data_IF_442029237316
#
_entry.id   IF_442029237316
#
_cell.length_a   1.000
_cell.length_b   1.000
_cell.length_c   1.000
_cell.angle_alpha   90.00
_cell.angle_beta   90.00
_cell.angle_gamma   90.00
#
_symmetry.space_group_name_H-M   'P 1'
#
loop_
_entity.id
_entity.type
_entity.pdbx_description
1 polymer ?
#
# COMPACT_ATOMS: atom_id res chain seq x y z
N UNK A 1 -29.58 -25.52 -41.31
CA UNK A 1 -28.44 -24.53 -40.86
C UNK A 1 -29.70 -23.44 -40.32
N UNK A 2 -29.17 -22.94 -39.24
CA UNK A 2 -30.34 -21.93 -38.62
C UNK A 2 -29.51 -20.46 -38.38
N UNK A 3 -30.36 -19.56 -39.76
CA UNK A 3 -30.07 -18.78 -39.66
C UNK A 3 -29.93 -17.77 -38.74
N UNK A 4 -29.31 -17.53 -38.17
CA UNK A 4 -29.25 -16.69 -36.76
C UNK A 4 -29.06 -15.06 -37.02
N UNK A 5 -29.95 -14.47 -36.81
CA UNK A 5 -30.16 -13.27 -36.96
C UNK A 5 -29.29 -12.07 -36.44
N UNK A 6 -27.91 -11.84 -36.93
CA UNK A 6 -27.10 -10.63 -36.72
C UNK A 6 -27.63 -9.10 -36.66
N UNK A 7 -27.69 -8.96 -35.19
CA UNK A 7 -28.44 -7.21 -34.83
C UNK A 7 -27.32 -6.74 -35.78
N UNK A 8 -28.16 -5.56 -36.95
CA UNK A 8 -27.83 -5.16 -38.22
C UNK A 8 -27.36 -3.41 -37.65
N UNK A 9 -25.66 -3.33 -37.58
CA UNK A 9 -25.36 -1.65 -37.36
C UNK A 9 -26.13 -0.82 -37.82
N UNK A 10 -26.80 -0.85 -38.99
CA UNK A 10 -27.87 0.14 -39.62
C UNK A 10 -28.74 0.56 -38.69
N UNK A 11 -29.23 -0.82 -38.23
CA UNK A 11 -30.39 -0.09 -37.49
C UNK A 11 -31.05 -0.12 -36.02
N UNK A 12 -29.64 -0.06 -35.34
CA UNK A 12 -29.46 0.32 -34.32
C UNK A 12 -30.42 1.18 -33.22
N UNK A 13 -31.41 0.60 -32.37
CA UNK A 13 -31.87 2.37 -31.55
C UNK A 13 -31.46 3.29 -31.24
N UNK A 14 -31.81 3.81 -30.79
CA UNK A 14 -31.31 5.65 -29.75
C UNK A 14 -30.38 4.87 -28.93
N UNK A 15 -31.22 4.27 -27.93
CA UNK A 15 -30.71 3.60 -26.64
C UNK A 15 -29.29 2.96 -26.94
N UNK A 16 -29.28 2.30 -28.05
CA UNK A 16 -28.62 1.09 -28.45
C UNK A 16 -26.69 1.53 -29.17
N UNK A 17 -27.18 2.73 -29.82
CA UNK A 17 -25.85 3.22 -30.42
C UNK A 17 -24.33 3.95 -29.80
N UNK A 18 -24.61 4.03 -28.63
CA UNK A 18 -23.36 3.94 -27.97
C UNK A 18 -23.49 3.47 -26.58
N UNK A 19 -23.38 2.15 -26.86
CA UNK A 19 -24.18 1.57 -25.44
C UNK A 19 -22.63 0.66 -25.14
N UNK A 20 -22.47 1.03 -24.06
CA UNK A 20 -21.43 -0.14 -23.36
C UNK A 20 -21.92 -1.12 -23.25
N UNK A 21 -21.27 -2.36 -22.72
CA UNK A 21 -21.69 -3.38 -22.07
C UNK A 21 -21.86 -3.70 -20.36
N UNK A 22 -23.90 -3.57 -20.61
CA UNK A 22 -24.46 -3.55 -18.88
C UNK A 22 -23.53 -4.37 -18.60
N UNK A 23 -24.09 -4.90 -17.21
CA UNK A 23 -23.24 -5.89 -16.03
C UNK A 23 -23.68 -7.31 -16.08
N UNK A 24 -24.64 -6.67 -16.89
CA UNK A 24 -25.40 -8.18 -17.31
C UNK A 24 -25.01 -8.77 -18.69
N UNK A 25 -24.55 -8.03 -19.48
CA UNK A 25 -23.86 -8.80 -20.94
C UNK A 25 -22.48 -8.77 -20.86
N UNK A 26 -21.89 -8.34 -19.37
CA UNK A 26 -20.88 -8.71 -19.37
C UNK A 26 -20.49 -10.23 -18.20
N UNK A 27 -21.22 -10.25 -16.95
CA UNK A 27 -21.65 -11.66 -16.95
C UNK A 27 -21.66 -12.55 -18.09
N UNK A 28 -22.86 -12.34 -18.68
CA UNK A 28 -23.22 -13.27 -19.66
C UNK A 28 -22.27 -14.06 -21.17
N UNK A 29 -21.50 -13.27 -20.58
CA UNK A 29 -20.26 -13.04 -21.94
C UNK A 29 -18.99 -13.82 -21.24
N UNK A 30 -19.24 -14.53 -19.91
CA UNK A 30 -18.02 -15.18 -19.14
C UNK A 30 -16.71 -14.26 -18.57
N UNK A 31 -17.18 -13.43 -19.38
CA UNK A 31 -16.49 -11.85 -17.91
C UNK A 31 -16.62 -12.67 -16.63
N UNK A 32 -15.94 -12.97 -15.89
CA UNK A 32 -16.23 -13.77 -14.65
C UNK A 32 -16.97 -12.77 -13.89
N UNK A 33 -17.58 -13.53 -13.32
CA UNK A 33 -18.89 -12.68 -12.40
C UNK A 33 -18.17 -12.44 -10.67
N UNK A 34 -17.42 -11.57 -10.72
CA UNK A 34 -17.71 -10.41 -9.57
C UNK A 34 -18.14 -8.93 -10.26
N UNK A 35 -18.91 -8.74 -9.49
CA UNK A 35 -19.51 -6.76 -9.50
C UNK A 35 -17.83 -6.14 -9.38
N UNK A 36 -17.34 -5.70 -10.27
CA UNK A 36 -16.08 -5.39 -10.78
C UNK A 36 -15.72 -4.06 -9.69
N UNK A 37 -15.43 -3.99 -8.48
CA UNK A 37 -15.64 -3.00 -7.30
C UNK A 37 -14.90 -1.65 -8.42
N UNK A 38 -15.66 -0.56 -8.53
CA UNK A 38 -14.97 0.39 -9.02
C UNK A 38 -13.80 0.77 -8.04
N UNK A 39 -12.34 1.29 -8.35
CA UNK A 39 -11.84 1.52 -7.31
C UNK A 39 -10.83 2.63 -7.61
N UNK A 40 -10.35 3.43 -6.07
CA UNK A 40 -9.14 4.77 -6.42
C UNK A 40 -7.93 4.03 -6.66
N UNK A 41 -7.45 3.87 -7.63
CA UNK A 41 -5.61 3.52 -7.19
C UNK A 41 -5.28 5.01 -6.97
N UNK A 42 -3.86 4.73 -6.34
CA UNK A 42 -2.98 5.95 -5.86
C UNK A 42 -1.79 5.65 -6.71
N UNK A 43 -1.51 4.53 -7.35
CA UNK A 43 -0.23 4.22 -8.09
C UNK A 43 0.63 5.51 -9.09
N UNK A 44 1.52 5.73 -8.28
CA UNK A 44 2.62 7.16 -9.09
C UNK A 44 1.84 8.14 -8.57
N UNK A 45 1.51 8.62 -7.52
CA UNK A 45 0.91 9.60 -7.20
C UNK A 45 0.04 10.72 -8.02
N UNK A 46 -0.73 9.99 -8.29
CA UNK A 46 -1.79 10.41 -9.01
C UNK A 46 -3.04 9.65 -8.90
N UNK A 47 -4.63 10.42 -8.52
CA UNK A 47 -5.80 9.67 -8.67
C UNK A 47 -6.13 8.88 -9.75
N UNK A 48 -6.07 7.37 -10.26
CA UNK A 48 -6.64 6.85 -11.02
C UNK A 48 -7.39 6.04 -10.82
N UNK A 49 -9.23 6.42 -11.57
CA UNK A 49 -10.28 5.51 -11.47
C UNK A 49 -10.26 4.42 -12.05
N UNK A 50 -10.23 3.11 -11.48
CA UNK A 50 -10.16 1.82 -12.22
C UNK A 50 -11.78 1.16 -12.07
N UNK A 51 -12.05 0.82 -13.23
CA UNK A 51 -13.75 -0.22 -13.35
C UNK A 51 -13.11 -1.48 -13.92
N UNK A 52 -13.60 -2.52 -13.79
CA UNK A 52 -13.89 -3.17 -15.17
C UNK A 52 -11.95 -4.32 -14.69
N UNK A 53 -11.12 -3.43 -14.26
CA UNK A 53 -9.45 -4.05 -14.04
C UNK A 53 -8.81 -2.72 -15.44
N UNK A 54 -9.73 -2.17 -16.04
CA UNK A 54 -8.93 -1.06 -16.65
C UNK A 54 -9.00 0.70 -15.57
N UNK A 55 -8.10 1.29 -16.20
CA UNK A 55 -8.26 2.67 -16.11
C UNK A 55 -9.26 3.29 -16.81
N UNK A 56 -10.04 4.08 -16.22
CA UNK A 56 -10.81 4.82 -17.43
C UNK A 56 -10.84 6.09 -17.04
N UNK A 57 -10.07 6.80 -16.11
CA UNK A 57 -9.96 8.04 -16.07
C UNK A 57 -8.59 8.55 -14.98
N UNK A 58 -7.70 9.14 -15.06
CA UNK A 58 -6.88 9.42 -14.39
C UNK A 58 -7.25 11.39 -13.81
N UNK A 59 -7.31 11.38 -12.29
CA UNK A 59 -7.38 13.16 -11.68
C UNK A 59 -5.62 13.34 -11.41
N UNK A 60 -5.20 14.58 -12.34
CA UNK A 60 -3.46 14.68 -12.10
C UNK A 60 -3.61 16.01 -11.12
N UNK A 61 -5.04 15.74 -10.55
CA UNK A 61 -4.69 17.37 -9.01
C UNK A 61 -3.93 16.51 -8.10
N UNK A 62 -3.00 16.99 -7.11
CA UNK A 62 -2.51 16.22 -6.18
C UNK A 62 -3.73 16.23 -5.12
N UNK A 63 -4.98 16.46 -5.09
CA UNK A 63 -5.69 16.10 -4.01
C UNK A 63 -7.09 15.27 -4.97
N UNK A 64 -7.99 15.41 -3.88
CA UNK A 64 -9.46 14.91 -4.03
C UNK A 64 -10.49 14.48 -3.25
N UNK A 65 -11.46 14.84 -3.55
CA UNK A 65 -12.87 15.22 -2.29
C UNK A 65 -13.66 14.51 -2.46
N UNK A 66 -13.76 13.69 -1.44
CA UNK A 66 -14.17 12.63 -1.10
C UNK A 66 -14.92 12.47 0.05
N UNK A 67 -16.20 11.58 0.53
CA UNK A 67 -16.28 11.48 1.02
C UNK A 67 -16.88 9.87 2.03
N UNK A 68 -16.44 9.60 2.91
CA UNK A 68 -15.91 8.11 3.62
C UNK A 68 -17.46 7.43 3.72
N UNK A 69 -18.08 7.04 3.15
CA UNK A 69 -19.55 6.36 3.26
C UNK A 69 -19.63 4.68 4.07
N UNK A 70 -17.75 3.67 4.23
CA UNK A 70 -17.64 2.87 5.06
C UNK A 70 -16.03 2.91 4.98
N UNK A 71 -15.56 2.12 6.27
CA UNK A 71 -14.26 2.00 6.54
C UNK A 71 -14.46 0.48 7.08
N UNK A 72 -13.57 -0.27 6.92
CA UNK A 72 -12.73 -1.74 7.37
C UNK A 72 -12.58 -1.53 8.90
N UNK A 73 -13.18 -2.10 9.70
CA UNK A 73 -13.20 -2.07 11.33
C UNK A 73 -11.91 -2.45 11.65
N UNK A 74 -10.94 -2.91 11.00
CA UNK A 74 -9.23 -3.69 11.66
C UNK A 74 -8.84 -3.07 10.55
N UNK A 75 -7.74 -3.03 10.59
CA UNK A 75 -6.68 -3.12 9.41
C UNK A 75 -5.94 -4.50 9.03
N UNK A 76 -5.98 -4.21 7.60
CA UNK A 76 -6.03 -5.69 7.10
C UNK A 76 -4.72 -5.98 6.71
N UNK A 77 -4.17 -6.98 6.07
CA UNK A 77 -2.59 -7.05 5.92
C UNK A 77 -2.52 -7.73 4.64
N UNK A 78 -1.66 -7.91 3.55
CA UNK A 78 -1.47 -8.40 2.66
C UNK A 78 -0.01 -8.85 2.45
N UNK A 79 0.40 -9.98 1.81
CA UNK A 79 1.86 -10.48 1.87
C UNK A 79 1.74 -11.31 0.12
N UNK A 80 3.27 -10.95 -0.16
CA UNK A 80 3.81 -11.58 -1.71
C UNK A 80 5.25 -11.47 -1.39
N UNK A 81 5.23 -13.04 -2.15
CA UNK A 81 6.55 -13.78 -1.75
C UNK A 81 7.44 -13.21 -3.06
N UNK A 82 6.81 -12.62 -4.43
CA UNK A 82 7.25 -12.10 -5.06
C UNK A 82 7.40 -10.92 -5.28
N UNK A 83 8.71 -10.24 -5.85
CA UNK A 83 8.95 -8.86 -5.95
C UNK A 83 7.50 -7.91 -6.53
N UNK A 84 7.38 -6.86 -6.19
CA UNK A 84 6.50 -6.19 -6.96
C UNK A 84 6.52 -5.78 -8.45
N UNK A 85 5.59 -6.52 -9.31
CA UNK A 85 6.15 -6.07 -10.70
C UNK A 85 4.76 -5.01 -10.80
N UNK A 86 5.24 -3.61 -11.87
CA UNK A 86 3.96 -2.89 -12.39
C UNK A 86 3.10 -3.51 -12.92
N UNK A 87 3.08 -4.02 -14.05
CA UNK A 87 2.61 -4.60 -14.85
C UNK A 87 1.67 -5.94 -14.69
N UNK A 88 2.34 -6.92 -14.01
CA UNK A 88 1.64 -8.59 -13.48
C UNK A 88 0.99 -8.09 -12.61
N UNK A 89 -0.51 -8.56 -12.89
CA UNK A 89 -1.61 -8.24 -11.38
C UNK A 89 -1.01 -9.52 -10.83
N UNK A 90 -0.67 -10.12 -10.10
CA UNK A 90 0.05 -10.96 -9.20
C UNK A 90 -1.06 -11.51 -7.99
N UNK A 91 -1.79 -12.41 -7.75
CA UNK A 91 -2.79 -12.57 -6.43
C UNK A 91 -1.26 -12.90 -5.20
N UNK A 92 -2.06 -12.36 -3.97
CA UNK A 92 -1.12 -12.31 -2.72
C UNK A 92 -1.02 -13.75 -2.30
N UNK A 93 -0.02 -14.26 -2.12
CA UNK A 93 0.42 -15.68 -1.36
C UNK A 93 -0.51 -15.98 0.13
N UNK A 94 -0.81 -14.74 0.89
CA UNK A 94 -1.02 -14.61 2.04
C UNK A 94 -1.84 -13.64 1.98
N UNK A 95 -3.01 -12.97 2.80
CA UNK A 95 -3.99 -11.95 3.37
C UNK A 95 -4.45 -12.56 4.43
N UNK A 96 -4.86 -11.39 4.93
CA UNK A 96 -5.92 -11.48 6.20
C UNK A 96 -6.86 -10.00 5.83
N UNK A 97 -8.25 -10.45 6.35
CA UNK A 97 -9.15 -9.07 6.58
C UNK A 97 -9.31 -8.54 7.61
N UNK A 98 -9.05 -9.36 8.93
CA UNK A 98 -8.74 -8.66 10.18
C UNK A 98 -7.65 -8.42 10.86
N UNK A 99 -6.40 -8.79 10.30
CA UNK A 99 -5.28 -8.55 10.59
C UNK A 99 -4.90 -9.04 11.46
N UNK A 100 -5.16 -10.38 12.09
CA UNK A 100 -5.31 -10.75 13.12
C UNK A 100 -5.06 -12.64 13.17
N UNK A 101 -5.58 -13.17 11.34
CA UNK A 101 -5.45 -14.64 11.20
C UNK A 101 -5.21 -14.68 9.82
N UNK A 102 -4.68 -15.49 9.25
CA UNK A 102 -4.88 -15.50 7.65
C UNK A 102 -6.66 -15.96 6.84
N UNK A 103 -7.00 -15.46 6.11
CA UNK A 103 -8.14 -15.45 5.66
C UNK A 103 -8.22 -17.01 5.22
N UNK A 104 -9.56 -17.96 5.98
CA UNK A 104 -9.70 -19.59 5.35
C UNK A 104 -9.45 -20.19 3.84
N UNK A 105 -9.84 -19.21 3.26
CA UNK A 105 -9.03 -19.70 1.78
C UNK A 105 -7.75 -19.88 0.85
N UNK A 106 -6.96 -19.70 2.09
CA UNK A 106 -5.39 -19.38 1.34
C UNK A 106 -5.32 -20.94 1.78
N UNK A 107 -4.32 -21.51 1.03
CA UNK A 107 -3.61 -22.86 0.97
C UNK A 107 -2.49 -23.33 1.87
N UNK A 108 -1.79 -21.75 1.85
CA UNK A 108 -0.66 -22.03 2.18
C UNK A 108 0.04 -20.96 2.93
N UNK A 109 -0.70 -20.62 4.27
CA UNK A 109 -0.61 -19.39 4.91
C UNK A 109 0.76 -19.71 5.84
N UNK A 110 1.55 -18.01 5.51
CA UNK A 110 2.56 -17.87 6.19
C UNK A 110 2.88 -17.90 7.45
N UNK A 111 1.83 -18.25 8.56
CA UNK A 111 1.53 -18.40 9.96
C UNK A 111 0.43 -18.41 10.54
N UNK A 112 0.24 -19.11 11.63
CA UNK A 112 -1.50 -19.45 11.92
C UNK A 112 -1.95 -18.32 12.45
N UNK A 113 -0.89 -17.15 12.94
CA UNK A 113 -2.14 -15.83 13.45
C UNK A 113 -0.66 -14.68 12.34
N UNK A 114 -1.14 -13.51 12.40
CA UNK A 114 -0.35 -12.35 11.84
C UNK A 114 0.59 -11.95 12.58
N UNK A 115 0.17 -11.91 13.94
CA UNK A 115 1.31 -10.97 14.74
C UNK A 115 2.76 -12.04 14.89
N UNK A 116 2.58 -13.18 15.14
CA UNK A 116 3.73 -14.31 15.53
C UNK A 116 3.90 -14.58 13.94
N UNK A 117 3.97 -14.06 12.82
CA UNK A 117 4.04 -14.58 11.26
C UNK A 117 5.83 -14.11 11.15
N UNK A 118 6.72 -14.74 10.44
CA UNK A 118 7.78 -13.88 10.49
C UNK A 118 7.89 -13.08 9.20
N UNK A 119 6.72 -13.03 8.40
CA UNK A 119 6.63 -11.65 7.18
C UNK A 119 5.86 -10.23 8.45
N UNK A 120 5.73 -10.33 9.19
CA UNK A 120 5.45 -9.28 10.27
C UNK A 120 6.93 -8.79 10.76
N UNK A 121 7.66 -9.01 10.85
CA UNK A 121 8.77 -8.76 11.62
C UNK A 121 9.82 -7.31 10.67
N UNK A 122 10.14 -6.54 11.21
CA UNK A 122 10.61 -5.08 10.99
C UNK A 122 12.04 -5.88 10.32
N UNK A 123 12.68 -5.12 8.98
CA UNK A 123 13.28 -5.89 7.66
C UNK A 123 13.15 -6.97 7.30
N UNK A 124 12.04 -7.92 6.91
CA UNK A 124 11.56 -8.68 6.71
C UNK A 124 11.10 -8.22 5.35
N UNK A 125 10.93 -7.26 5.08
CA UNK A 125 10.40 -6.63 3.76
C UNK A 125 11.61 -5.76 3.02
N UNK A 126 11.32 -4.82 2.24
CA UNK A 126 12.90 -3.80 1.64
C UNK A 126 12.82 -2.91 2.76
N UNK A 127 14.51 -3.03 2.38
CA UNK A 127 14.87 -2.15 3.50
C UNK A 127 13.96 -2.46 4.91
N UNK A 128 14.19 -1.40 5.94
CA UNK A 128 12.82 -1.29 7.47
C UNK A 128 11.83 -1.86 7.32
N UNK A 129 11.29 -2.26 6.10
CA UNK A 129 9.88 -2.14 6.11
C UNK A 129 9.11 -3.70 5.95
N UNK A 130 8.34 -4.19 6.56
CA UNK A 130 7.54 -5.47 6.95
C UNK A 130 7.44 -5.37 5.63
N UNK A 131 7.39 -7.44 5.26
CA UNK A 131 7.00 -7.79 4.07
C UNK A 131 5.39 -8.22 3.82
N UNK A 132 4.82 -8.94 5.32
CA UNK A 132 3.65 -8.69 5.21
C UNK A 132 2.88 -7.29 5.67
N UNK A 133 2.54 -6.09 4.58
CA UNK A 133 2.11 -5.34 4.65
C UNK A 133 0.43 -4.48 4.99
N UNK A 134 0.60 -3.68 5.81
CA UNK A 134 -0.54 -3.02 6.44
C UNK A 134 -1.56 -2.37 5.84
N UNK A 135 -2.52 -2.81 5.10
CA UNK A 135 -3.78 -2.15 4.23
C UNK A 135 -5.00 -1.66 4.92
N UNK A 136 -5.78 -0.29 5.10
CA UNK A 136 -6.89 0.04 5.49
C UNK A 136 -7.71 -0.08 3.87
N UNK A 137 -8.70 -0.30 4.06
CA UNK A 137 -9.97 -0.21 2.99
C UNK A 137 -11.06 0.43 3.49
N UNK A 138 -11.29 1.60 3.00
CA UNK A 138 -12.16 1.99 2.82
C UNK A 138 -13.83 2.19 1.27
N UNK A 139 -14.45 2.39 1.88
CA UNK A 139 -15.66 2.91 0.75
C UNK A 139 -15.84 4.20 0.77
N UNK A 140 -15.32 5.20 -0.30
CA UNK A 140 -16.26 6.59 -0.84
C UNK A 140 -16.74 7.04 -2.09
N UNK A 141 -17.09 7.32 -1.82
CA UNK A 141 -17.60 8.52 -2.88
C UNK A 141 -17.36 10.18 -3.24
N UNK A 142 -17.06 10.47 -4.50
CA UNK A 142 -16.21 11.56 -5.00
C UNK A 142 -17.52 12.42 -4.48
N UNK A 143 -16.85 13.63 -4.00
CA UNK A 143 -17.29 14.70 -4.05
C UNK A 143 -18.73 15.53 -4.42
N UNK A 144 -18.03 15.54 -5.85
CA UNK A 144 -18.83 16.00 -6.98
C UNK A 144 -19.93 15.13 -7.62
N UNK A 145 -20.14 13.68 -7.17
CA UNK A 145 -21.08 12.89 -7.67
C UNK A 145 -21.27 12.27 -6.35
N UNK A 146 -22.62 12.69 -5.43
CA UNK A 146 -22.32 11.45 -4.31
C UNK A 146 -23.67 10.46 -4.71
N UNK A 147 -24.33 10.81 -5.79
CA UNK A 147 -25.25 9.54 -5.87
C UNK A 147 -24.52 8.73 -7.27
N UNK A 148 -23.16 8.54 -7.23
CA UNK A 148 -22.79 8.14 -8.28
C UNK A 148 -22.06 6.64 -7.85
N UNK A 149 -20.72 6.31 -7.94
CA UNK A 149 -20.32 4.88 -7.88
C UNK A 149 -19.72 4.63 -6.16
N UNK A 150 -19.59 3.86 -5.45
CA UNK A 150 -18.71 3.51 -4.15
C UNK A 150 -18.00 3.28 -4.36
N UNK A 151 -16.97 3.56 -4.73
CA UNK A 151 -15.44 3.42 -5.11
C UNK A 151 -14.44 2.97 -3.72
N UNK A 152 -13.90 1.92 -4.34
CA UNK A 152 -13.11 0.92 -3.46
C UNK A 152 -11.83 2.32 -3.02
N UNK A 153 -11.18 2.66 -2.26
CA UNK A 153 -9.68 2.76 -1.73
C UNK A 153 -9.05 2.03 -0.55
N UNK A 154 -7.47 2.06 -1.03
CA UNK A 154 -6.84 0.97 -0.41
C UNK A 154 -5.68 1.51 0.13
N UNK A 155 -5.06 2.05 1.40
CA UNK A 155 -4.29 2.89 2.02
C UNK A 155 -3.29 2.09 2.44
N UNK A 156 -2.20 2.58 2.17
CA UNK A 156 -1.25 1.82 2.72
C UNK A 156 -0.78 2.53 4.23
N UNK A 157 0.10 1.23 4.79
CA UNK A 157 0.46 2.39 5.98
C UNK A 157 1.10 2.54 6.52
N UNK A 158 1.81 4.04 5.80
CA UNK A 158 2.46 5.42 5.68
C UNK A 158 0.80 6.36 5.73
N UNK A 159 -0.23 6.17 5.21
CA UNK A 159 -1.25 7.13 4.81
C UNK A 159 -2.48 6.28 6.38
N UNK A 160 -1.91 5.43 7.04
CA UNK A 160 -3.16 5.36 8.09
C UNK A 160 -2.02 5.47 9.43
N UNK A 161 -1.19 5.07 9.53
CA UNK A 161 -0.06 5.38 11.03
C UNK A 161 0.72 6.30 10.98
N UNK A 162 1.00 6.93 9.97
CA UNK A 162 1.26 8.04 9.25
C UNK A 162 1.77 8.76 10.72
N UNK A 163 3.19 9.92 11.05
CA UNK A 163 2.71 11.01 11.94
C UNK A 163 2.01 12.27 11.43
N UNK A 164 1.62 12.95 11.84
CA UNK A 164 1.06 14.34 12.12
C UNK A 164 2.32 15.55 12.02
N UNK A 165 2.18 16.18 11.06
CA UNK A 165 2.79 17.32 10.45
C UNK A 165 2.03 18.79 9.98
N UNK A 166 1.75 19.36 11.47
CA UNK A 166 0.92 20.68 11.04
C UNK A 166 -0.67 19.99 10.88
N UNK A 167 -1.23 20.75 9.97
CA UNK A 167 -2.35 20.01 9.53
C UNK A 167 -3.03 18.94 8.85
N UNK A 168 -1.44 18.31 8.44
CA UNK A 168 -1.37 17.13 7.50
C UNK A 168 -1.29 15.71 8.12
N UNK A 169 -3.19 15.22 8.31
CA UNK A 169 -3.41 14.26 9.32
C UNK A 169 -3.25 12.72 8.68
N UNK A 170 -2.83 11.97 8.97
CA UNK A 170 -3.08 10.21 7.88
C UNK A 170 -4.06 9.92 8.97
N UNK A 171 -4.76 9.20 8.46
CA UNK A 171 -6.42 8.49 8.75
C UNK A 171 -6.50 8.62 10.00
N UNK A 172 -5.90 7.53 10.77
CA UNK A 172 -6.21 7.18 11.95
C UNK A 172 -6.41 8.52 13.15
N UNK A 173 -5.72 9.48 12.63
CA UNK A 173 -5.32 10.85 13.35
C UNK A 173 -6.11 11.49 13.11
N UNK A 174 -6.68 11.84 11.62
CA UNK A 174 -7.69 12.54 11.06
C UNK A 174 -8.98 12.04 11.76
N UNK A 175 -9.32 10.92 11.68
CA UNK A 175 -10.64 9.94 12.44
C UNK A 175 -10.64 10.31 14.24
N UNK A 176 -9.46 10.65 15.26
CA UNK A 176 -8.96 10.86 16.42
C UNK A 176 -9.47 12.42 16.51
N UNK A 177 -9.44 13.45 15.57
CA UNK A 177 -9.05 14.62 15.44
C UNK A 177 -10.83 15.05 15.24
N UNK A 178 -11.24 14.31 14.26
CA UNK A 178 -13.12 14.54 14.26
C UNK A 178 -13.73 13.76 15.40
N UNK A 179 -13.41 12.90 16.45
CA UNK A 179 -13.83 12.09 17.34
C UNK A 179 -13.62 13.09 18.36
N UNK A 180 -12.58 13.81 18.96
CA UNK A 180 -12.35 14.60 19.67
C UNK A 180 -13.18 16.19 19.76
N UNK A 181 -13.74 16.47 18.41
CA UNK A 181 -14.77 17.68 18.06
C UNK A 181 -15.58 17.39 18.95
N UNK A 182 -16.59 18.57 19.72
CA UNK A 182 -17.76 18.76 20.21
C UNK A 182 -19.03 19.61 19.71
N UNK A 183 -20.35 19.08 19.09
CA UNK A 183 -20.21 17.32 19.17
C UNK A 183 -19.11 16.31 18.34
N UNK A 184 -18.69 15.40 18.49
CA UNK A 184 -17.83 14.87 17.60
C UNK A 184 -18.46 14.25 16.39
N UNK A 185 -17.84 14.70 14.99
CA UNK A 185 -18.18 14.80 14.30
C UNK A 185 -17.81 13.47 13.19
N UNK A 186 -18.82 12.36 12.33
CA UNK A 186 -18.68 11.66 11.52
C UNK A 186 -18.19 11.76 10.52
N UNK A 187 -17.09 10.63 9.82
CA UNK A 187 -16.44 11.02 8.44
C UNK A 187 -17.32 10.86 7.12
N UNK A 188 -18.66 10.09 7.75
CA UNK A 188 -19.76 10.38 6.52
C UNK A 188 -20.74 11.99 6.80
N UNK A 189 -20.20 12.42 7.37
CA UNK A 189 -20.86 13.67 7.43
C UNK A 189 -20.37 14.99 6.48
N UNK A 190 -19.38 14.79 6.25
CA UNK A 190 -18.08 16.12 6.14
C UNK A 190 -17.78 15.68 4.48
N UNK A 191 -17.45 16.28 3.70
CA UNK A 191 -16.23 16.15 2.28
C UNK A 191 -14.87 16.67 3.28
N UNK A 192 -14.33 15.71 2.60
CA UNK A 192 -12.89 14.67 3.26
C UNK A 192 -11.84 15.46 2.20
N UNK A 193 -10.98 15.71 2.46
CA UNK A 193 -9.86 16.32 1.14
C UNK A 193 -8.77 15.45 1.23
N UNK A 194 -8.76 14.00 0.41
CA UNK A 194 -7.19 13.69 0.56
C UNK A 194 -6.26 14.80 -0.63
N UNK A 195 -5.45 14.32 0.35
CA UNK A 195 -3.81 15.01 -0.88
C UNK A 195 -2.61 14.21 -0.42
N UNK A 196 -1.93 14.22 -1.72
CA UNK A 196 -0.64 13.52 -1.72
C UNK A 196 0.40 14.49 -0.40
N UNK A 197 1.41 13.21 -0.04
CA UNK A 197 3.01 14.27 0.63
C UNK A 197 3.48 14.27 -0.18
N UNK A 198 3.79 15.39 -0.84
CA UNK A 198 4.82 15.45 -1.75
C UNK A 198 6.19 15.63 -1.08
N UNK A 199 6.51 15.41 0.02
CA UNK A 199 7.90 15.04 0.51
C UNK A 199 7.74 13.12 0.40
N UNK A 200 7.41 12.77 0.32
CA UNK A 200 7.37 11.30 0.23
C UNK A 200 7.19 10.41 -1.21
N UNK A 201 8.63 9.58 -1.21
CA UNK A 201 8.90 8.72 -2.62
C UNK A 201 8.09 7.68 -2.74
N UNK A 202 7.23 7.39 -1.43
CA UNK A 202 5.92 6.21 -1.90
C UNK A 202 4.50 6.69 -1.35
N UNK A 203 3.77 6.17 -2.15
CA UNK A 203 2.41 7.23 -2.71
C UNK A 203 1.49 7.60 -0.73
N UNK A 204 1.72 8.24 -0.45
CA UNK A 204 1.34 8.58 0.97
C UNK A 204 0.40 9.46 1.03
N UNK A 205 -0.71 9.54 1.53
CA UNK A 205 -2.13 10.66 1.71
C UNK A 205 -2.30 10.96 2.74
N UNK A 206 -2.68 12.44 3.08
CA UNK A 206 -3.33 13.15 4.03
C UNK A 206 -4.77 13.54 3.84
N UNK A 207 -5.39 13.41 5.17
CA UNK A 207 -6.51 13.91 5.27
C UNK A 207 -7.12 14.92 6.08
N UNK A 208 -7.91 16.00 5.36
CA UNK A 208 -8.19 17.14 5.59
C UNK A 208 -9.81 17.58 5.74
N UNK A 209 -10.64 17.90 6.82
CA UNK A 209 -12.35 18.67 6.61
C UNK A 209 -12.54 19.54 5.48
N UNK A 210 -13.19 19.96 4.78
CA UNK A 210 -13.24 20.44 3.72
C UNK A 210 -14.72 21.45 4.10
N UNK A 211 -15.75 20.84 4.06
CA UNK A 211 -17.13 21.26 4.19
C UNK A 211 -18.26 20.23 5.05
N UNK A 212 -18.94 20.55 6.00
CA UNK A 212 -20.17 19.82 5.73
C UNK A 212 -20.90 19.13 4.75
N UNK A 213 -21.67 18.42 4.86
CA UNK A 213 -22.83 17.95 3.70
C UNK A 213 -23.60 18.69 3.45
N UNK A 214 -25.13 19.21 2.93
CA UNK A 214 -25.94 19.80 3.16
C UNK A 214 -26.89 18.21 3.26
N UNK A 215 -27.98 18.68 4.64
CA UNK A 215 -29.14 17.77 4.29
C UNK A 215 -29.81 16.95 3.36
N UNK A 216 -29.64 17.64 1.98
CA UNK A 216 -30.05 16.81 0.95
C UNK A 216 -28.81 16.07 0.61
N UNK A 217 -27.42 15.87 1.06
CA UNK A 217 -26.33 15.16 0.34
C UNK A 217 -26.26 13.92 1.56
N UNK A 218 -26.49 14.10 2.40
CA UNK A 218 -26.22 12.95 3.69
C UNK A 218 -27.30 12.10 3.66
N UNK A 219 -28.15 12.56 3.24
CA UNK A 219 -29.37 10.62 3.18
C UNK A 219 -28.96 9.73 1.91
N UNK A 220 -28.32 10.21 1.04
CA UNK A 220 -27.47 9.73 -0.21
C UNK A 220 -26.34 9.09 0.34
N UNK A 221 -25.78 9.61 1.24
CA UNK A 221 -24.40 8.92 1.60
C UNK A 221 -24.97 8.00 2.55
N UNK A 222 -25.26 8.26 3.67
CA UNK A 222 -25.33 7.38 4.33
C UNK A 222 -26.38 5.86 3.82
N UNK A 223 -27.34 5.94 2.41
CA UNK A 223 -27.86 4.96 2.05
C UNK A 223 -26.85 4.03 1.19
N UNK A 224 -25.81 5.04 0.28
CA UNK A 224 -24.23 4.53 -0.64
C UNK A 224 -23.42 3.67 0.23
N UNK A 225 -23.90 4.13 1.74
CA UNK A 225 -22.87 3.52 2.90
C UNK A 225 -23.66 2.18 3.15
N UNK A 226 -24.73 1.80 3.34
CA UNK A 226 -25.13 1.00 3.21
C UNK A 226 -25.65 0.02 2.35
N UNK A 227 -25.07 0.09 1.49
CA UNK A 227 -25.46 -0.40 -0.05
C UNK A 227 -24.23 -1.68 -0.26
N UNK A 228 -24.81 -2.77 -0.52
CA UNK A 228 -23.85 -4.11 -0.91
C UNK A 228 -22.54 -3.89 -1.60
N UNK A 229 -21.99 -2.80 -2.28
CA UNK A 229 -21.19 -2.71 -2.58
C UNK A 229 -20.41 -1.77 -1.45
N UNK A 230 -20.75 -0.88 -0.69
CA UNK A 230 -20.09 -0.32 0.48
C UNK A 230 -19.45 -1.17 1.22
N UNK A 231 -20.12 -2.35 1.27
CA UNK A 231 -20.05 -3.65 2.05
C UNK A 231 -18.68 -4.53 1.95
N UNK A 232 -18.91 -4.51 0.09
CA UNK A 232 -17.43 -5.23 -0.38
C UNK A 232 -16.37 -4.99 -1.11
N UNK A 233 -16.39 -3.40 -0.74
CA UNK A 233 -15.72 -2.55 -0.94
C UNK A 233 -14.58 -2.28 0.45
N UNK A 234 -15.06 -2.97 1.73
CA UNK A 234 -14.14 -3.29 2.68
C UNK A 234 -13.37 -4.03 3.29
N UNK A 235 -14.00 -5.07 2.10
CA UNK A 235 -13.44 -6.51 1.99
C UNK A 235 -12.68 -7.10 0.90
N UNK A 236 -11.44 -7.84 1.51
CA UNK A 236 -11.00 -8.37 0.11
C UNK A 236 -11.54 -9.90 -0.13
N UNK A 237 -11.82 -9.96 -1.37
CA UNK A 237 -12.00 -10.83 -2.08
C UNK A 237 -11.20 -11.47 -3.39
N UNK A 238 -10.48 -12.27 -3.05
CA UNK A 238 -9.67 -13.04 -4.09
C UNK A 238 -10.06 -13.34 -5.07
N UNK A 239 -11.38 -13.51 -5.46
CA UNK A 239 -12.09 -14.17 -6.51
C UNK A 239 -12.06 -13.23 -7.97
N UNK A 240 -11.84 -12.04 -7.20
CA UNK A 240 -11.46 -10.74 -8.38
C UNK A 240 -10.15 -11.18 -9.25
N UNK A 241 -9.69 -12.08 -9.14
CA UNK A 241 -8.13 -12.57 -9.51
C UNK A 241 -8.18 -13.55 -9.91
N UNK A 242 -9.56 -14.76 -10.27
CA UNK A 242 -10.19 -15.91 -10.55
C UNK A 242 -9.30 -15.70 -12.33
N UNK A 243 -9.34 -14.80 -12.72
CA UNK A 243 -8.41 -14.45 -13.85
C UNK A 243 -7.14 -14.65 -14.43
N UNK A 244 -5.87 -14.76 -12.73
CA UNK A 244 -4.63 -14.72 -12.72
C UNK A 244 -4.42 -16.18 -12.32
N UNK A 245 -4.13 -16.49 -13.34
CA UNK A 245 -2.96 -17.54 -13.39
C UNK A 245 -1.57 -17.09 -12.01
N UNK A 246 -1.89 -17.92 -10.91
CA UNK A 246 -0.57 -18.09 -10.27
C UNK A 246 0.72 -17.97 -10.86
N UNK A 247 1.41 -17.72 -10.34
CA UNK A 247 2.89 -17.87 -10.80
C UNK A 247 3.57 -19.69 -10.48
N UNK A 248 3.94 -20.25 -11.11
CA UNK A 248 4.21 -21.57 -10.63
C UNK A 248 5.11 -21.47 -9.52
N UNK A 249 4.90 -22.06 -8.41
CA UNK A 249 5.26 -21.71 -7.17
C UNK A 249 7.04 -23.04 -7.30
N UNK A 250 8.25 -21.89 -7.46
CA UNK A 250 9.63 -22.41 -7.51
C UNK A 250 9.97 -23.73 -6.45
N UNK A 251 9.37 -24.88 -6.11
CA UNK A 251 9.59 -25.57 -5.64
C UNK A 251 11.46 -25.96 -5.41
N UNK A 252 11.89 -25.17 -4.57
CA UNK A 252 13.05 -26.40 -4.06
C UNK A 252 13.09 -27.81 -3.72
N UNK A 253 13.92 -28.67 -4.46
CA UNK A 253 13.61 -29.66 -3.99
C UNK A 253 14.82 -30.01 -2.99
N UNK A 254 14.68 -29.51 -1.61
CA UNK A 254 15.32 -29.81 -0.80
C UNK A 254 14.76 -30.48 0.54
N UNK A 255 15.11 -32.14 0.60
CA UNK A 255 14.29 -32.92 1.31
C UNK A 255 14.99 -32.52 3.11
N UNK A 256 14.09 -31.67 3.93
CA UNK A 256 14.38 -31.55 5.30
C UNK A 256 15.16 -32.84 6.03
N UNK A 257 16.45 -33.02 6.47
CA UNK A 257 16.71 -34.16 7.12
C UNK A 257 16.14 -34.22 8.58
N UNK A 258 15.24 -35.27 8.76
CA UNK A 258 14.81 -35.65 10.16
C UNK A 258 15.70 -35.79 10.85
N UNK A 259 17.01 -34.87 11.89
CA UNK A 259 18.10 -35.28 12.94
C UNK A 259 16.79 -35.62 13.96
N UNK A 260 17.37 -37.35 14.40
CA UNK A 260 16.87 -37.75 15.36
C UNK A 260 17.78 -36.99 16.60
N UNK A 261 16.84 -36.96 17.70
CA UNK A 261 17.26 -36.61 19.05
C UNK A 261 17.63 -37.76 19.49
N UNK A 262 19.05 -37.16 19.80
CA UNK A 262 19.17 -38.81 20.76
C UNK A 262 19.01 -38.35 22.31
N UNK A 263 18.97 -39.10 23.49
CA UNK A 263 18.27 -39.15 24.35
C UNK A 263 19.76 -39.55 25.11
N UNK A 264 20.32 -38.97 26.01
CA UNK A 264 21.56 -38.65 26.67
C UNK A 264 20.81 -38.67 28.88
N UNK A 265 21.56 -39.22 29.09
CA UNK A 265 21.58 -39.52 30.79
C UNK A 265 22.13 -38.51 31.31
N UNK A 266 21.75 -38.29 32.53
CA UNK A 266 22.71 -37.32 33.55
C UNK A 266 24.01 -38.48 33.62
N UNK A 267 24.96 -37.81 34.13
CA UNK A 267 25.66 -38.27 34.79
C UNK A 267 27.25 -37.72 34.84
N UNK A 268 27.46 -36.93 36.33
CA UNK A 268 28.27 -36.00 37.19
C UNK A 268 29.82 -36.51 37.46
N UNK A 269 30.36 -35.05 37.38
CA UNK A 269 31.54 -35.39 38.06
C UNK A 269 33.38 -35.44 37.69
N UNK A 270 33.71 -34.28 37.48
CA UNK A 270 35.08 -33.86 37.11
C UNK A 270 35.80 -34.33 38.40
N UNK A 271 36.94 -34.98 37.83
CA UNK A 271 38.11 -33.75 38.26
C UNK A 271 39.62 -34.06 37.50
N UNK A 272 40.22 -32.83 37.12
CA UNK A 272 41.69 -32.62 36.68
C UNK A 272 42.69 -33.05 37.51
N UNK A 273 44.06 -32.87 37.53
CA UNK A 273 45.08 -31.72 36.73
C UNK A 273 46.27 -32.54 36.34
N UNK A 274 47.09 -31.71 35.48
CA UNK A 274 48.80 -31.75 35.32
C UNK A 274 49.32 -32.64 34.30
N UNK A 275 50.36 -32.33 33.85
CA UNK A 275 50.97 -30.32 33.71
C UNK A 275 52.01 -30.74 32.23
N UNK A 276 52.69 -29.22 32.11
CA UNK A 276 53.51 -28.86 31.45
C UNK A 276 54.65 -29.57 30.68
N UNK A 277 55.04 -29.24 29.32
CA UNK A 277 56.15 -28.82 29.26
C UNK A 277 56.56 -27.76 27.54
N UNK A 278 56.98 -26.81 27.59
CA UNK A 278 57.99 -26.35 26.67
C UNK A 278 59.27 -25.76 26.85
N UNK A 279 60.22 -25.53 26.14
CA UNK A 279 60.79 -24.32 25.59
C UNK A 279 61.39 -24.17 24.11
N UNK A 280 60.75 -22.96 23.62
CA UNK A 280 61.50 -21.98 22.77
C UNK A 280 62.57 -22.48 21.61
N UNK A 281 62.49 -21.94 20.67
CA UNK A 281 63.28 -21.16 19.69
C UNK A 281 62.97 -19.98 18.53
N UNK A 282 63.48 -19.32 18.14
CA UNK A 282 63.19 -18.21 17.27
C UNK A 282 64.85 -17.39 16.42
N UNK A 283 64.59 -16.74 15.35
CA UNK A 283 63.46 -16.42 14.62
C UNK A 283 63.83 -16.04 13.11
N UNK A 284 62.95 -15.66 12.34
CA UNK A 284 62.82 -14.46 11.42
C UNK A 284 61.82 -14.12 10.63
N UNK A 285 61.32 -12.80 10.75
CA UNK A 285 61.89 -11.24 10.39
C UNK A 285 61.78 -10.47 9.03
N UNK A 286 61.55 -9.47 8.39
CA UNK A 286 60.76 -8.58 7.94
C UNK A 286 59.40 -8.52 8.54
N UNK A 287 58.75 -7.38 8.66
CA UNK A 287 58.89 -6.19 8.08
C UNK A 287 58.51 -5.58 6.89
N UNK A 288 58.00 -4.63 6.64
CA UNK A 288 57.29 -3.59 7.42
C UNK A 288 56.08 -3.15 5.90
N UNK A 289 54.84 -2.71 5.93
CA UNK A 289 55.06 -1.22 6.54
C UNK A 289 53.10 -0.80 6.83
N UNK A 290 53.51 0.50 6.99
CA UNK A 290 52.40 1.33 7.69
C UNK A 290 51.91 2.40 7.31
N UNK A 291 50.21 2.88 7.06
CA UNK A 291 50.02 3.66 6.41
C UNK A 291 49.81 5.39 6.72
N UNK A 292 51.06 6.01 6.05
CA UNK A 292 51.33 7.71 7.14
C UNK A 292 50.16 8.63 6.29
N UNK A 293 50.03 9.57 7.19
CA UNK A 293 48.75 10.36 7.40
C UNK A 293 49.25 11.93 7.40
N UNK A 294 48.49 12.90 5.94
CA UNK A 294 48.33 14.48 6.12
C UNK A 294 49.33 14.82 5.82
N UNK A 295 49.64 15.84 4.36
CA UNK A 295 49.57 17.57 5.01
C UNK A 295 48.87 18.83 3.82
N UNK A 296 48.46 19.64 4.05
CA UNK A 296 47.95 21.13 3.50
C UNK A 296 49.23 21.84 3.04
N UNK A 297 49.13 22.49 2.45
CA UNK A 297 48.07 23.14 0.82
C UNK A 297 48.12 23.65 -0.38
N UNK A 298 48.28 24.13 -0.99
CA UNK A 298 48.19 25.92 -0.89
C UNK A 298 47.26 26.63 -1.94
N UNK A 299 47.22 27.44 -2.32
CA UNK A 299 46.60 28.22 -3.01
C UNK A 299 47.01 28.68 -4.64
N UNK A 300 46.50 29.03 -5.69
CA UNK A 300 46.96 30.33 -6.67
C UNK A 300 45.61 31.22 -7.40
N UNK A 301 45.74 32.12 -7.64
CA UNK A 301 44.33 33.43 -7.90
C UNK A 301 44.38 33.86 -9.28
N UNK A 302 43.41 34.03 -10.04
CA UNK A 302 43.15 34.86 -11.14
C UNK A 302 41.82 34.69 -11.07
N UNK A 303 40.97 36.10 -11.90
CA UNK A 303 40.00 36.35 -12.16
C UNK A 303 40.10 37.26 -13.49
N UNK A 304 38.59 36.70 -13.52
CA UNK A 304 37.74 37.92 -14.96
C UNK A 304 36.17 38.50 -14.40
N UNK A 305 35.65 39.43 -14.16
CA UNK A 305 34.91 40.01 -13.38
C UNK A 305 33.67 40.58 -14.23
N UNK A 306 32.66 40.59 -13.79
CA UNK A 306 30.66 41.12 -13.91
C UNK A 306 30.15 40.17 -14.60
N UNK A 307 29.10 40.19 -13.66
CA UNK A 307 28.00 40.75 -13.21
C UNK A 307 27.10 40.33 -12.33
N UNK A 308 26.84 41.87 -10.87
CA UNK A 308 25.65 40.87 -10.20
C UNK A 308 23.99 41.46 -10.69
N UNK A 309 23.15 40.41 -9.73
CA UNK A 309 21.54 40.78 -10.36
C UNK A 309 21.00 40.45 -9.26
N UNK A 310 21.26 39.82 -8.28
CA UNK A 310 20.70 39.33 -6.89
C UNK A 310 20.52 39.55 -5.22
N UNK A 311 21.07 41.44 -5.62
CA UNK A 311 20.99 42.30 -4.07
C UNK A 311 19.56 42.73 -4.55
N UNK A 312 19.19 43.20 -5.82
CA UNK A 312 17.94 43.84 -6.39
C UNK A 312 16.73 43.62 -5.90
N UNK A 313 16.65 42.23 -5.50
CA UNK A 313 15.41 41.43 -5.30
C UNK A 313 14.82 41.17 -3.58
N UNK A 314 15.65 41.57 -2.81
CA UNK A 314 15.38 41.22 -1.29
C UNK A 314 14.98 42.70 -0.48
N UNK A 315 15.01 43.57 -1.84
CA UNK A 315 14.24 44.99 -0.99
C UNK A 315 13.20 45.90 -1.51
N UNK A 316 12.55 44.46 -1.63
CA UNK A 316 11.03 45.07 -2.65
C UNK A 316 9.95 44.10 -1.75
N UNK A 317 10.32 43.87 -0.80
CA UNK A 317 9.37 43.15 0.69
C UNK A 317 9.42 43.77 2.22
N UNK A 318 9.92 44.74 2.25
CA UNK A 318 10.23 45.54 3.83
C UNK A 318 9.50 47.40 3.60
N UNK A 319 8.35 47.42 3.28
CA UNK A 319 7.60 48.69 2.98
C UNK A 319 6.10 48.74 2.95
N UNK A 320 5.38 48.05 4.27
CA UNK A 320 4.60 48.33 4.84
C UNK A 320 4.14 47.97 5.72
#
# INVERSE_FOLDING_TARGET
MSNVTLFSSSNVPAFARNNELSDTAKALTGGGSGVSTKRISIKGGVFRLVAGGKEVASIDDRHLDVVIVRAAPKVSRIFYAGSYDADKIVRPDCWSNDGEKPDPSIKDPQHRTCMGCPQNEAGSGMGNSRACRFQQRLAVVLANNMDGDVLQLTLPATSVFGKEDGDKRPLQAFARFLAAQNPPVNPEQIVTRMKFDTKAESPKLFFAPVRWLTDDEYPTVVSQGDSEDAKKAIVMTVAQADGVKAAPALAIPGKSPVAKAPVVEDEEEAPAPKAAKAPKTKPAADEDDEPEVRKEAPKATAVPAKKSKLADIVSDWDDE
#
